data_IF_030829459187
#
_entry.id   IF_030829459187
#
_cell.length_a   1.000
_cell.length_b   1.000
_cell.length_c   1.000
_cell.angle_alpha   90.00
_cell.angle_beta   90.00
_cell.angle_gamma   90.00
#
_symmetry.space_group_name_H-M   'P 1'
#
loop_
_entity.id
_entity.type
_entity.pdbx_description
1 polymer ?
#
# COMPACT_ATOMS: atom_id res chain seq x y z
N UNK A 1 -0.66 5.11 0.28
CA UNK A 1 -2.02 4.86 0.57
C UNK A 1 -1.97 4.20 1.74
N UNK A 2 -1.43 2.90 2.30
CA UNK A 2 -1.02 2.03 3.08
C UNK A 2 -0.82 2.33 4.60
N UNK A 3 0.70 2.27 4.02
CA UNK A 3 2.07 2.46 4.58
C UNK A 3 2.22 4.11 5.26
N UNK A 4 2.62 4.74 3.99
CA UNK A 4 2.64 6.32 4.11
C UNK A 4 1.53 7.13 3.96
N UNK A 5 0.34 6.71 4.03
CA UNK A 5 -1.01 7.45 4.03
C UNK A 5 -1.01 7.87 2.65
N UNK A 6 -0.09 8.17 1.75
CA UNK A 6 -0.81 9.00 0.41
C UNK A 6 -1.30 8.51 -0.47
N UNK A 7 -2.23 9.26 -1.29
CA UNK A 7 -2.89 8.89 -2.37
C UNK A 7 -2.76 8.16 -3.43
N UNK A 8 -2.79 7.43 -4.19
CA UNK A 8 -2.47 6.70 -5.28
C UNK A 8 -2.05 7.56 -6.39
N UNK A 9 -2.07 8.58 -6.93
CA UNK A 9 -1.26 9.25 -7.68
C UNK A 9 -0.28 9.54 -7.38
N UNK A 10 -0.11 10.04 -5.88
CA UNK A 10 0.94 10.08 -4.93
C UNK A 10 2.34 9.12 -5.32
N UNK A 11 1.57 7.27 -4.94
CA UNK A 11 2.54 6.65 -4.72
C UNK A 11 2.94 6.47 -6.11
N UNK A 12 2.23 6.79 -7.02
CA UNK A 12 2.90 6.24 -8.93
C UNK A 12 3.90 7.70 -8.96
N UNK A 13 3.83 8.47 -8.77
CA UNK A 13 4.53 9.58 -8.80
C UNK A 13 5.77 9.16 -8.31
N UNK A 14 5.76 8.87 -7.36
CA UNK A 14 7.74 8.22 -6.50
C UNK A 14 7.65 7.33 -7.15
N UNK A 15 7.02 6.04 -7.74
CA UNK A 15 7.48 5.02 -8.54
C UNK A 15 8.18 5.43 -9.68
N UNK A 16 7.55 6.38 -10.26
CA UNK A 16 8.21 7.36 -11.62
C UNK A 16 9.50 7.58 -11.40
N UNK A 17 9.72 8.12 -10.37
CA UNK A 17 10.56 9.61 -9.96
C UNK A 17 11.81 8.17 -9.45
N UNK A 18 11.77 7.15 -9.17
CA UNK A 18 12.79 6.04 -8.43
C UNK A 18 12.92 5.15 -9.65
N UNK A 19 12.34 5.19 -11.09
CA UNK A 19 12.49 4.54 -12.41
C UNK A 19 13.40 5.48 -13.34
N UNK A 20 13.21 6.56 -12.79
CA UNK A 20 13.88 7.65 -13.76
C UNK A 20 15.56 8.07 -12.97
N UNK A 21 15.74 7.93 -11.60
CA UNK A 21 16.25 8.05 -11.22
C UNK A 21 17.49 6.54 -10.95
N UNK A 22 17.14 5.92 -11.05
CA UNK A 22 17.85 4.67 -11.14
C UNK A 22 18.09 3.93 -12.47
N UNK A 23 17.52 4.66 -14.24
CA UNK A 23 17.14 4.12 -15.22
C UNK A 23 16.23 2.86 -14.88
N UNK A 24 15.72 1.98 -13.74
CA UNK A 24 15.30 1.18 -13.78
C UNK A 24 13.56 0.66 -14.19
N UNK A 25 13.51 -0.06 -14.85
CA UNK A 25 11.69 -0.14 -15.65
C UNK A 25 10.86 0.23 -14.26
N UNK A 26 9.73 0.85 -14.58
CA UNK A 26 9.05 1.05 -13.15
C UNK A 26 8.35 -0.36 -12.60
N UNK A 27 7.83 -0.99 -13.48
CA UNK A 27 7.76 -2.55 -13.41
C UNK A 27 7.97 -3.21 -12.05
N UNK A 28 9.76 -3.42 -12.32
CA UNK A 28 10.53 -3.97 -11.67
C UNK A 28 10.79 -3.44 -10.24
N UNK A 29 10.97 -2.05 -10.38
CA UNK A 29 10.56 -1.18 -9.08
C UNK A 29 9.66 -1.71 -7.93
N UNK A 30 8.06 -1.73 -8.59
CA UNK A 30 7.06 -2.71 -8.21
C UNK A 30 6.82 -3.58 -7.55
N UNK A 31 7.35 -4.39 -8.61
CA UNK A 31 7.13 -5.94 -8.07
C UNK A 31 8.69 -6.07 -7.06
N UNK A 32 9.28 -5.50 -6.93
CA UNK A 32 10.39 -5.81 -5.73
C UNK A 32 9.70 -5.18 -4.77
N UNK A 33 9.10 -3.74 -4.55
CA UNK A 33 8.64 -3.09 -3.39
C UNK A 33 7.55 -4.07 -2.85
N UNK A 34 6.45 -4.44 -3.87
CA UNK A 34 5.57 -5.60 -3.14
C UNK A 34 6.28 -6.34 -2.73
N UNK A 35 7.27 -7.43 -3.22
CA UNK A 35 7.97 -8.38 -2.69
C UNK A 35 8.81 -8.20 -1.59
N UNK A 36 9.25 -7.21 -1.22
CA UNK A 36 10.08 -6.95 -0.11
C UNK A 36 8.65 -6.28 1.04
N UNK A 37 7.86 -5.93 0.38
CA UNK A 37 6.84 -6.05 1.70
C UNK A 37 6.15 -6.98 2.00
N UNK A 38 6.37 -7.67 1.35
CA UNK A 38 5.02 -9.64 2.12
C UNK A 38 6.30 -9.93 3.11
N UNK A 39 7.72 -9.54 2.79
CA UNK A 39 8.93 -10.14 3.27
C UNK A 39 8.87 -9.60 4.91
N UNK A 40 8.70 -8.07 5.07
CA UNK A 40 8.70 -7.43 5.92
C UNK A 40 7.72 -7.78 6.86
N UNK A 41 6.74 -9.25 7.06
CA UNK A 41 5.95 -9.22 8.00
C UNK A 41 5.32 -8.36 8.56
N UNK A 42 4.40 -7.95 8.32
CA UNK A 42 3.71 -7.27 9.31
C UNK A 42 3.36 -7.03 10.45
N UNK A 43 3.70 -6.38 11.38
CA UNK A 43 4.08 -6.56 12.88
C UNK A 43 2.65 -7.03 13.17
N UNK A 44 1.78 -8.25 14.12
CA UNK A 44 0.70 -9.10 14.44
C UNK A 44 -0.11 -7.91 14.72
N UNK A 45 -0.32 -6.67 15.18
CA UNK A 45 -1.31 -5.55 15.52
C UNK A 45 -1.86 -4.98 14.37
N UNK A 46 -0.65 -5.01 13.06
CA UNK A 46 -1.48 -4.37 11.73
C UNK A 46 -2.37 -5.26 11.14
N UNK A 47 -1.99 -6.76 10.83
CA UNK A 47 -2.80 -7.72 10.84
C UNK A 47 -4.26 -7.79 11.41
N UNK A 48 -4.12 -7.79 12.67
CA UNK A 48 -5.39 -7.44 13.59
C UNK A 48 -6.16 -6.09 12.88
N UNK A 49 -5.67 -5.19 13.08
CA UNK A 49 -6.33 -4.26 12.91
C UNK A 49 -6.87 -4.23 11.35
N UNK A 50 -6.37 -4.37 10.63
CA UNK A 50 -6.65 -4.63 9.25
C UNK A 50 -8.00 -5.40 8.74
N UNK A 51 -7.51 -6.88 9.35
CA UNK A 51 -8.68 -7.65 9.36
C UNK A 51 -10.05 -7.15 10.22
N UNK A 52 -9.93 -6.37 11.54
CA UNK A 52 -11.05 -5.70 11.56
C UNK A 52 -11.36 -4.76 11.25
N UNK A 53 -10.69 -3.84 10.38
CA UNK A 53 -10.86 -3.11 9.00
C UNK A 53 -12.04 -3.44 7.99
N UNK A 54 -11.67 -4.72 7.48
CA UNK A 54 -12.24 -5.84 6.54
C UNK A 54 -13.56 -5.89 7.24
N UNK A 55 -13.62 -6.74 8.21
CA UNK A 55 -14.96 -6.90 8.45
C UNK A 55 -16.03 -6.15 8.95
N UNK A 56 -15.62 -4.86 9.19
CA UNK A 56 -16.56 -3.68 9.42
C UNK A 56 -16.29 -2.62 8.42
N UNK A 57 -15.83 -2.69 7.15
CA UNK A 57 -16.22 -2.32 6.18
C UNK A 57 -17.42 -1.58 6.19
N UNK A 58 -18.17 -2.87 5.58
CA UNK A 58 -19.83 -2.92 5.23
C UNK A 58 -20.43 -2.18 6.45
N UNK A 59 -20.07 -1.70 7.49
CA UNK A 59 -20.72 -1.06 8.66
C UNK A 59 -20.20 0.15 8.07
N UNK A 60 -19.46 0.72 8.11
CA UNK A 60 -19.41 1.91 7.76
C UNK A 60 -20.12 2.72 6.31
N UNK A 61 -20.26 1.96 5.53
CA UNK A 61 -21.02 2.24 4.65
C UNK A 61 -22.65 2.82 4.70
N UNK A 62 -22.69 2.08 5.87
CA UNK A 62 -24.20 1.93 6.10
C UNK A 62 -24.49 3.69 7.27
N UNK A 63 -23.37 3.83 7.78
CA UNK A 63 -23.76 4.91 8.65
C UNK A 63 -23.11 6.10 7.55
N UNK A 64 -22.98 6.44 6.54
CA UNK A 64 -23.04 7.54 5.39
C UNK A 64 -24.23 7.64 4.66
N UNK A 65 -25.72 6.99 5.16
CA UNK A 65 -26.51 7.30 4.03
C UNK A 65 -27.50 7.99 5.04
#
# INVERSE_FOLDING_TARGET
MLVYGIPADRAFDVLTWCSQQTNTRLRTIAEQLVTGFVECEPAADLRTRFDHLLLTAHQRTRQQG
#
